data_IF_701889277620
#
_entry.id   IF_701889277620
#
_cell.length_a   1.000
_cell.length_b   1.000
_cell.length_c   1.000
_cell.angle_alpha   90.00
_cell.angle_beta   90.00
_cell.angle_gamma   90.00
#
_symmetry.space_group_name_H-M   'P 1'
#
loop_
_entity.id
_entity.type
_entity.pdbx_description
1 polymer ?
#
# COMPACT_ATOMS: atom_id res chain seq x y z
N UNK A 1 13.42 44.28 -30.21
CA UNK A 1 12.82 43.53 -28.91
C UNK A 1 12.65 44.12 -27.84
N UNK A 2 11.37 43.34 -27.54
CA UNK A 2 10.68 43.44 -25.58
C UNK A 2 10.29 41.97 -25.66
N UNK A 3 11.41 41.82 -24.54
CA UNK A 3 11.44 40.02 -23.73
C UNK A 3 10.13 40.37 -23.12
N UNK A 4 9.36 39.64 -23.16
CA UNK A 4 8.20 39.06 -21.72
C UNK A 4 8.19 37.77 -21.83
N UNK A 5 7.35 37.27 -20.36
CA UNK A 5 6.91 36.28 -20.13
C UNK A 5 7.90 34.82 -20.10
N UNK A 6 8.51 35.27 -19.23
CA UNK A 6 8.76 33.84 -18.24
C UNK A 6 8.33 33.89 -16.67
N UNK A 7 7.49 33.19 -17.65
CA UNK A 7 6.23 31.78 -15.83
C UNK A 7 6.91 31.52 -14.91
N UNK A 8 6.75 31.75 -14.01
CA UNK A 8 7.89 30.57 -12.67
C UNK A 8 6.39 29.52 -12.78
N UNK A 9 6.74 28.34 -13.32
CA UNK A 9 5.70 27.16 -12.97
C UNK A 9 6.28 26.40 -11.91
N UNK A 10 5.19 26.87 -10.93
CA UNK A 10 5.38 26.79 -9.11
C UNK A 10 5.76 24.95 -9.26
N UNK A 11 6.77 24.33 -8.61
CA UNK A 11 7.16 23.31 -8.06
C UNK A 11 5.97 23.09 -7.34
N UNK A 12 5.36 22.26 -7.98
CA UNK A 12 4.05 21.66 -6.38
C UNK A 12 4.77 20.49 -6.37
N UNK A 13 5.50 20.91 -4.91
CA UNK A 13 6.51 19.87 -4.23
C UNK A 13 4.64 19.62 -3.49
N UNK A 14 4.33 18.23 -3.55
CA UNK A 14 3.52 17.58 -2.97
C UNK A 14 3.78 17.18 -1.31
N UNK A 15 3.95 18.02 -0.52
CA UNK A 15 3.80 17.79 1.09
C UNK A 15 3.09 17.18 1.66
N UNK A 16 2.89 15.55 1.10
CA UNK A 16 1.99 15.05 2.00
C UNK A 16 2.88 14.41 3.69
N UNK A 17 2.63 15.59 4.35
CA UNK A 17 2.67 15.59 5.87
C UNK A 17 1.86 14.35 6.30
N UNK A 18 2.49 13.26 6.89
CA UNK A 18 2.23 12.37 7.75
C UNK A 18 3.10 11.61 8.23
N UNK A 19 4.02 12.77 8.92
CA UNK A 19 4.92 12.65 9.86
C UNK A 19 4.67 11.78 11.60
N UNK A 20 3.57 10.64 11.31
CA UNK A 20 4.01 9.61 12.12
C UNK A 20 5.00 9.35 12.65
N UNK A 21 5.52 9.45 13.57
CA UNK A 21 7.02 8.88 14.43
C UNK A 21 6.80 7.64 14.72
N UNK A 22 6.63 6.88 14.00
CA UNK A 22 6.41 5.02 13.91
C UNK A 22 8.06 4.91 14.05
N UNK A 23 8.12 4.27 15.34
CA UNK A 23 9.24 3.71 15.54
C UNK A 23 9.79 2.77 14.20
N UNK A 24 10.99 3.08 13.73
CA UNK A 24 11.24 2.26 12.41
C UNK A 24 10.88 0.85 12.86
N UNK A 25 10.60 0.04 13.41
CA UNK A 25 10.48 -1.56 14.03
C UNK A 25 8.86 -1.59 13.79
N UNK A 26 7.93 -0.61 13.72
CA UNK A 26 6.69 -0.53 13.67
C UNK A 26 6.23 -0.46 12.24
N UNK A 27 6.86 0.05 11.55
CA UNK A 27 6.37 0.50 9.71
C UNK A 27 6.64 -0.62 8.48
N UNK A 28 5.11 -0.86 8.60
CA UNK A 28 5.27 -2.05 7.49
C UNK A 28 5.98 -2.44 6.55
N UNK A 29 6.85 -3.52 6.29
CA UNK A 29 7.95 -3.76 5.54
C UNK A 29 7.38 -3.75 4.35
N UNK A 30 7.13 -2.83 3.20
CA UNK A 30 6.77 -2.69 1.79
C UNK A 30 7.83 -3.72 0.80
N UNK A 31 6.71 -5.27 0.38
CA UNK A 31 7.48 -5.57 -0.72
C UNK A 31 6.91 -5.89 -2.17
N UNK A 32 7.74 -5.49 -3.02
CA UNK A 32 7.27 -5.73 -4.37
C UNK A 32 7.00 -7.47 -4.43
N UNK A 33 5.99 -7.72 -5.19
CA UNK A 33 5.21 -9.20 -5.59
C UNK A 33 4.82 -9.12 -7.18
N UNK A 34 5.40 -9.89 -7.33
CA UNK A 34 5.10 -10.28 -8.89
C UNK A 34 4.11 -11.11 -9.25
N UNK A 35 3.07 -10.35 -9.98
CA UNK A 35 1.34 -10.88 -10.53
C UNK A 35 1.59 -10.77 -11.67
N UNK A 36 0.07 -11.80 -12.36
CA UNK A 36 0.08 -11.58 -13.76
C UNK A 36 -1.37 -10.44 -14.08
N UNK A 37 -0.83 -9.37 -15.03
CA UNK A 37 -2.23 -8.72 -15.68
C UNK A 37 -3.83 -9.31 -15.09
N UNK A 38 -4.19 -10.55 -15.25
CA UNK A 38 -5.48 -11.00 -14.91
C UNK A 38 -5.82 -10.49 -13.19
N UNK A 39 -4.73 -11.02 -12.75
CA UNK A 39 -4.95 -10.85 -10.82
C UNK A 39 -4.94 -9.15 -10.53
N UNK A 40 -3.71 -8.41 -11.50
CA UNK A 40 -3.80 -6.93 -11.21
C UNK A 40 -5.07 -6.38 -11.56
N UNK A 41 -5.75 -6.87 -12.37
CA UNK A 41 -6.85 -6.21 -12.96
C UNK A 41 -8.53 -6.93 -11.84
N UNK A 42 -8.37 -7.90 -11.55
CA UNK A 42 -9.44 -8.45 -11.03
C UNK A 42 -9.17 -7.71 -9.45
N UNK A 43 -8.38 -7.14 -8.52
CA UNK A 43 -7.54 -6.76 -8.07
C UNK A 43 -8.37 -5.18 -8.01
N UNK A 44 -8.06 -4.40 -9.03
CA UNK A 44 -8.86 -2.96 -9.33
C UNK A 44 -9.85 -2.73 -9.42
N UNK A 45 -10.60 -3.53 -9.98
CA UNK A 45 -12.56 -4.21 -10.01
C UNK A 45 -12.73 -4.22 -8.19
N UNK A 46 -12.42 -5.03 -7.52
CA UNK A 46 -12.15 -5.11 -6.40
C UNK A 46 -12.26 -3.80 -5.40
N UNK A 47 -11.03 -3.27 -5.41
CA UNK A 47 -11.00 -1.82 -4.83
C UNK A 47 -11.69 -1.13 -5.11
N UNK A 48 -12.60 -0.88 -6.11
CA UNK A 48 -13.52 -0.24 -6.75
C UNK A 48 -14.91 0.19 -6.26
N UNK A 49 -14.75 -1.46 -6.21
CA UNK A 49 -16.48 -1.93 -5.68
C UNK A 49 -16.69 -1.64 -4.29
N UNK A 50 -15.54 -2.54 -3.43
CA UNK A 50 -15.54 -2.83 -2.42
C UNK A 50 -14.66 -1.88 -1.02
N UNK A 51 -14.14 -1.48 -2.30
CA UNK A 51 -12.63 -0.38 -1.45
C UNK A 51 -11.57 -0.75 -0.49
N UNK A 52 -11.41 -2.40 -0.99
CA UNK A 52 -10.85 -2.95 -0.33
C UNK A 52 -9.36 -2.94 -0.90
N UNK A 53 -7.82 -2.95 -0.48
CA UNK A 53 -7.07 -2.65 -1.35
C UNK A 53 -6.12 -3.94 -1.40
N UNK A 54 -5.75 -4.40 -2.62
CA UNK A 54 -4.60 -5.57 -2.92
C UNK A 54 -3.79 -5.57 -2.24
N UNK A 55 -3.36 -4.82 -1.24
CA UNK A 55 -2.15 -5.13 -0.07
C UNK A 55 -3.12 -6.02 1.22
N UNK A 56 -4.38 -5.32 1.61
CA UNK A 56 -5.17 -6.53 2.84
C UNK A 56 -5.53 -7.44 2.18
N UNK A 57 -6.08 -7.70 0.78
CA UNK A 57 -6.18 -8.74 0.74
C UNK A 57 -5.24 -9.65 0.73
N UNK A 58 -3.39 -9.37 0.41
CA UNK A 58 -2.87 -10.48 0.64
C UNK A 58 -1.72 -10.53 1.44
N UNK A 59 -2.21 -9.66 2.24
CA UNK A 59 -1.92 -9.51 3.86
C UNK A 59 -3.00 -10.91 4.55
N UNK A 60 -4.39 -10.77 4.31
CA UNK A 60 -5.42 -11.89 5.13
C UNK A 60 -5.22 -13.11 4.33
N UNK A 61 -4.36 -13.35 3.01
CA UNK A 61 -4.55 -14.69 2.37
C UNK A 61 -3.66 -15.08 2.86
N UNK A 62 -1.77 -14.46 3.15
CA UNK A 62 -0.73 -15.22 3.86
C UNK A 62 -0.97 -15.67 5.07
N UNK A 63 -1.45 -14.31 5.80
CA UNK A 63 -1.51 -14.98 7.40
C UNK A 63 -2.55 -16.27 7.58
N UNK A 64 -3.51 -16.43 6.81
CA UNK A 64 -4.78 -17.34 7.12
C UNK A 64 -3.86 -18.82 6.59
N UNK A 65 -3.19 -18.50 5.66
CA UNK A 65 -2.26 -19.28 5.03
C UNK A 65 -1.46 -20.04 6.25
N UNK A 66 -0.66 -19.04 6.51
CA UNK A 66 0.90 -19.21 7.32
C UNK A 66 0.19 -20.02 9.24
N UNK A 67 -1.14 -19.13 9.30
CA UNK A 67 -2.12 -19.64 10.38
C UNK A 67 -2.42 -21.61 10.42
N UNK A 68 -3.16 -21.63 9.51
CA UNK A 68 -3.39 -22.91 8.82
C UNK A 68 -1.72 -24.08 9.05
N UNK A 69 -1.35 -23.36 8.40
CA UNK A 69 0.11 -24.38 8.55
C UNK A 69 1.04 -23.80 9.79
N UNK A 70 0.59 -23.34 10.90
CA UNK A 70 1.43 -23.17 12.47
C UNK A 70 2.10 -22.71 12.29
N UNK A 71 2.63 -21.84 11.06
CA UNK A 71 4.23 -21.11 11.07
C UNK A 71 3.89 -19.62 11.54
N UNK A 72 2.25 -19.00 11.63
CA UNK A 72 1.84 -18.07 12.48
C UNK A 72 1.10 -18.04 13.68
N UNK A 73 1.50 -17.61 14.77
CA UNK A 73 0.29 -17.96 16.04
C UNK A 73 -0.82 -17.07 15.55
N UNK A 74 -2.30 -17.63 15.58
CA UNK A 74 -3.38 -16.08 15.45
C UNK A 74 -2.96 -15.35 16.09
N UNK A 75 -2.58 -14.06 16.06
CA UNK A 75 -2.68 -13.28 17.13
C UNK A 75 -4.36 -13.02 17.59
N UNK A 76 -5.40 -13.44 17.22
CA UNK A 76 -6.66 -13.13 18.12
C UNK A 76 -6.93 -14.78 18.95
N UNK A 77 -5.49 -15.48 19.21
CA UNK A 77 -5.83 -16.72 20.27
C UNK A 77 -5.15 -16.30 21.97
N UNK A 78 -4.69 -15.05 21.80
CA UNK A 78 -4.46 -14.71 22.60
C UNK A 78 -5.10 -13.25 23.40
N UNK A 79 -6.70 -13.47 23.76
CA UNK A 79 -7.43 -12.93 24.19
C UNK A 79 -7.92 -13.11 25.38
#
# INVERSE_FOLDING_TARGET
>A
MPQSKKSPKVKSEAKNGNGQNAKPEDRPIVRAIRITAPILEAAKKLKAEKGISFYRLGLEAISARLVNEGYLKDPAAKA
#
